data_IF_097754367568
#
_entry.id   IF_097754367568
#
_cell.length_a   1.000
_cell.length_b   1.000
_cell.length_c   1.000
_cell.angle_alpha   90.00
_cell.angle_beta   90.00
_cell.angle_gamma   90.00
#
_symmetry.space_group_name_H-M   'P 1'
#
loop_
_entity.id
_entity.type
_entity.pdbx_description
1 polymer ?
#
# COMPACT_ATOMS: atom_id res chain seq x y z
N UNK A 1 -30.08 35.51 26.39
CA UNK A 1 -28.73 35.43 25.76
C UNK A 1 -28.20 33.94 26.66
N UNK A 2 -28.03 32.91 25.59
CA UNK A 2 -27.27 31.51 26.02
C UNK A 2 -25.96 31.70 26.57
N UNK A 3 -25.96 31.55 27.73
CA UNK A 3 -24.98 31.02 28.59
C UNK A 3 -23.69 30.34 27.66
N UNK A 4 -22.39 30.53 28.14
CA UNK A 4 -21.24 29.24 27.52
C UNK A 4 -21.79 28.08 28.31
N UNK A 5 -22.59 27.53 29.14
CA UNK A 5 -22.52 26.60 30.24
C UNK A 5 -23.39 25.53 28.85
N UNK A 6 -24.88 26.45 29.13
CA UNK A 6 -25.80 26.15 28.14
C UNK A 6 -25.34 25.97 26.64
N UNK A 7 -24.33 26.73 26.25
CA UNK A 7 -24.05 26.20 24.47
C UNK A 7 -23.41 25.06 24.96
N UNK A 8 -22.75 25.43 25.48
CA UNK A 8 -21.37 23.80 25.61
C UNK A 8 -22.64 22.41 26.02
N UNK A 9 -23.42 22.50 26.66
CA UNK A 9 -24.52 21.33 27.11
C UNK A 9 -25.09 21.81 25.70
N UNK A 10 -25.34 22.55 24.99
CA UNK A 10 -26.42 21.87 23.33
C UNK A 10 -25.22 21.49 22.50
N UNK A 11 -23.60 21.73 22.69
CA UNK A 11 -22.80 21.26 21.90
C UNK A 11 -22.64 19.99 21.96
N UNK A 12 -22.49 19.35 23.40
CA UNK A 12 -21.98 18.20 23.89
C UNK A 12 -22.80 16.98 23.69
N UNK A 13 -24.10 17.25 23.29
CA UNK A 13 -25.64 16.74 23.34
C UNK A 13 -25.58 16.33 21.88
N UNK A 14 -25.17 17.28 21.03
CA UNK A 14 -25.10 16.82 19.59
C UNK A 14 -23.76 16.22 19.03
N UNK A 15 -22.91 16.07 19.65
CA UNK A 15 -21.48 15.71 19.64
C UNK A 15 -21.39 14.13 19.97
N UNK A 16 -22.51 13.47 20.97
CA UNK A 16 -22.79 12.52 21.76
C UNK A 16 -23.81 11.44 20.67
N UNK A 17 -24.76 12.41 20.27
CA UNK A 17 -25.86 12.09 19.17
C UNK A 17 -25.27 11.40 18.15
N UNK A 18 -24.08 12.11 17.39
CA UNK A 18 -23.34 11.71 16.24
C UNK A 18 -22.91 10.61 16.23
N UNK A 19 -21.84 10.84 17.11
CA UNK A 19 -21.02 9.28 17.93
C UNK A 19 -21.56 8.10 18.11
N UNK A 20 -22.60 8.59 18.75
CA UNK A 20 -23.42 7.19 18.65
C UNK A 20 -24.27 6.87 17.35
N UNK A 21 -24.28 7.68 16.64
CA UNK A 21 -25.04 7.19 15.17
C UNK A 21 -23.82 6.66 14.51
N UNK A 22 -23.04 7.55 14.28
CA UNK A 22 -21.59 6.93 13.39
C UNK A 22 -20.55 5.73 14.01
N UNK A 23 -20.54 6.06 15.17
CA UNK A 23 -19.13 5.51 15.93
C UNK A 23 -18.21 6.61 15.79
N UNK A 24 -17.05 6.57 16.16
CA UNK A 24 -15.95 7.93 15.83
C UNK A 24 -15.44 7.65 14.69
N UNK A 25 -16.16 8.14 13.56
CA UNK A 25 -15.86 8.20 12.29
C UNK A 25 -14.10 9.20 12.52
N UNK A 26 -14.24 10.33 13.59
CA UNK A 26 -12.93 10.86 13.73
C UNK A 26 -11.56 9.60 13.81
N UNK A 27 -11.73 9.07 15.05
CA UNK A 27 -10.74 8.09 14.83
C UNK A 27 -10.28 7.15 14.22
N UNK A 28 -11.42 6.59 13.61
CA UNK A 28 -11.42 5.86 12.10
C UNK A 28 -10.58 6.35 10.99
N UNK A 29 -10.85 7.38 11.15
CA UNK A 29 -9.94 8.60 9.89
C UNK A 29 -8.61 8.56 10.09
N UNK A 30 -8.68 8.88 11.55
CA UNK A 30 -6.97 9.19 11.61
C UNK A 30 -6.24 7.71 11.72
N UNK A 31 -6.54 6.21 12.12
CA UNK A 31 -6.03 5.14 11.46
C UNK A 31 -6.01 5.09 10.22
N UNK A 32 -7.23 5.35 9.25
CA UNK A 32 -7.11 5.19 7.90
C UNK A 32 -5.99 5.83 6.72
N UNK A 33 -5.80 7.27 8.04
CA UNK A 33 -4.66 8.05 7.52
C UNK A 33 -2.96 7.43 7.81
N UNK A 34 -2.87 6.90 8.75
CA UNK A 34 -1.97 6.03 9.80
C UNK A 34 -1.60 4.91 8.47
N UNK A 35 -2.50 4.03 7.99
CA UNK A 35 -2.06 3.47 7.01
C UNK A 35 -2.21 4.00 5.65
N UNK A 36 -2.55 4.81 5.20
CA UNK A 36 -2.14 5.60 3.64
C UNK A 36 -0.72 6.56 3.83
N UNK A 37 -0.56 6.91 5.05
CA UNK A 37 0.60 7.84 4.95
C UNK A 37 1.35 7.59 6.55
N UNK A 38 1.73 6.11 6.59
CA UNK A 38 2.63 5.93 8.16
C UNK A 38 3.41 6.90 8.01
N UNK A 39 4.40 7.78 7.10
CA UNK A 39 5.36 8.41 7.85
C UNK A 39 4.91 9.79 7.17
N UNK A 40 3.78 10.20 7.77
CA UNK A 40 2.87 11.22 7.44
C UNK A 40 2.71 11.93 6.20
N UNK A 41 1.66 12.83 6.00
CA UNK A 41 1.46 13.35 4.85
C UNK A 41 2.14 14.32 4.11
N UNK A 42 3.00 14.23 2.62
CA UNK A 42 3.95 15.61 2.61
C UNK A 42 2.97 16.31 2.12
N UNK A 43 3.38 17.94 1.85
CA UNK A 43 2.71 19.33 1.73
C UNK A 43 2.07 19.28 0.50
N UNK A 44 2.80 18.51 -0.41
CA UNK A 44 2.31 18.31 -1.83
C UNK A 44 1.12 17.26 -2.51
N UNK A 45 1.18 16.42 -1.10
CA UNK A 45 -0.43 15.53 -0.70
C UNK A 45 -0.90 15.80 -0.49
N UNK A 46 -1.42 17.29 0.65
CA UNK A 46 -2.39 17.37 1.32
C UNK A 46 -3.84 17.57 0.70
N UNK A 47 -3.99 18.12 -0.54
CA UNK A 47 -4.91 17.99 -1.29
C UNK A 47 -5.90 17.22 -1.33
N UNK A 48 -4.50 15.93 -1.95
CA UNK A 48 -4.91 14.31 -2.30
C UNK A 48 -5.88 13.64 -1.07
N UNK A 49 -4.82 13.86 0.14
CA UNK A 49 -5.41 13.25 1.62
C UNK A 49 -6.65 13.55 1.91
N UNK A 50 -6.58 15.11 1.91
CA UNK A 50 -8.09 15.74 2.19
C UNK A 50 -9.36 15.08 1.38
N UNK A 51 -8.74 14.59 0.40
CA UNK A 51 -9.81 14.38 -1.02
C UNK A 51 -10.65 13.19 -0.04
N UNK A 52 -9.26 11.63 0.15
CA UNK A 52 -9.35 10.41 1.00
C UNK A 52 -9.77 10.90 2.19
N UNK A 53 -9.57 11.59 3.19
CA UNK A 53 -10.13 11.80 4.11
C UNK A 53 -11.65 11.90 3.91
N UNK A 54 -12.21 12.92 3.26
CA UNK A 54 -13.70 13.08 3.24
C UNK A 54 -14.07 12.01 2.09
N UNK A 55 -13.62 11.39 1.44
CA UNK A 55 -14.79 9.68 0.62
C UNK A 55 -14.66 9.29 1.92
N UNK A 56 -13.34 8.79 2.61
CA UNK A 56 -13.91 7.39 3.90
C UNK A 56 -14.94 8.02 4.71
N UNK A 57 -14.48 9.27 5.15
CA UNK A 57 -15.94 9.77 6.38
C UNK A 57 -17.69 9.50 6.15
N UNK A 58 -17.44 9.94 4.17
CA UNK A 58 -18.95 9.46 3.38
C UNK A 58 -18.78 8.11 3.66
N UNK A 59 -18.16 7.01 3.48
CA UNK A 59 -18.01 6.25 3.40
C UNK A 59 -18.36 5.24 4.87
N UNK A 60 -17.91 5.71 6.11
CA UNK A 60 -18.44 5.72 7.15
C UNK A 60 -19.88 6.03 7.46
N UNK A 61 -20.51 7.10 6.99
CA UNK A 61 -21.53 7.27 6.57
C UNK A 61 -22.70 6.52 6.08
N UNK A 62 -22.47 5.85 5.04
CA UNK A 62 -23.39 4.56 4.37
C UNK A 62 -23.25 3.69 4.71
N UNK A 63 -22.52 3.22 5.60
CA UNK A 63 -22.24 1.84 6.38
C UNK A 63 -23.22 1.74 7.67
N UNK A 64 -23.24 3.34 7.70
CA UNK A 64 -23.86 3.32 9.52
C UNK A 64 -25.55 3.73 9.48
N UNK A 65 -25.57 5.04 8.86
CA UNK A 65 -26.55 6.12 8.54
C UNK A 65 -26.17 6.66 7.39
N UNK A 66 -27.32 6.09 5.97
CA UNK A 66 -27.13 6.72 4.72
C UNK A 66 -27.78 7.75 4.77
N UNK A 67 -29.13 7.98 4.91
CA UNK A 67 -29.58 9.45 4.94
C UNK A 67 -29.44 10.20 6.29
N UNK A 68 -28.77 9.83 6.94
CA UNK A 68 -28.98 11.17 8.70
C UNK A 68 -29.04 12.38 7.96
N UNK A 69 -28.71 12.82 7.35
CA UNK A 69 -28.61 14.22 6.95
C UNK A 69 -29.50 14.68 5.18
N UNK A 70 -30.04 14.08 5.20
CA UNK A 70 -31.49 14.62 3.77
C UNK A 70 -30.32 14.72 2.58
N UNK A 71 -29.09 14.52 2.83
CA UNK A 71 -28.28 14.81 1.42
C UNK A 71 -27.39 13.15 0.80
N UNK A 72 -27.47 13.24 -0.30
CA UNK A 72 -27.33 11.49 -0.66
C UNK A 72 -25.38 11.66 -0.82
N UNK A 73 -24.47 11.28 0.40
CA UNK A 73 -23.37 10.72 0.63
C UNK A 73 -22.76 10.04 -0.80
N UNK A 74 -23.36 9.57 -1.71
CA UNK A 74 -22.57 8.91 -3.00
C UNK A 74 -22.61 10.14 -3.78
N UNK A 75 -23.33 10.96 -4.11
CA UNK A 75 -23.03 12.45 -4.62
C UNK A 75 -22.08 13.40 -4.45
N UNK A 76 -21.75 13.36 -2.56
CA UNK A 76 -20.42 14.02 -2.08
C UNK A 76 -19.17 13.28 -2.80
N UNK A 77 -19.02 11.87 -2.67
CA UNK A 77 -17.89 11.11 -2.85
C UNK A 77 -18.01 11.21 -4.75
N UNK A 78 -18.86 11.09 -5.34
CA UNK A 78 -18.62 11.79 -6.61
C UNK A 78 -17.73 13.08 -7.06
N UNK A 79 -18.80 13.76 -6.54
CA UNK A 79 -17.75 15.71 -6.03
C UNK A 79 -16.22 15.40 -6.19
N UNK A 80 -16.41 14.67 -5.13
CA UNK A 80 -14.65 14.49 -4.40
C UNK A 80 -14.07 14.08 -5.68
N UNK A 81 -14.36 12.95 -6.20
CA UNK A 81 -13.57 12.01 -7.39
C UNK A 81 -13.37 13.43 -8.30
N UNK A 82 -14.80 13.84 -8.97
CA UNK A 82 -14.60 15.38 -9.82
C UNK A 82 -13.15 15.71 -9.89
N UNK A 83 -13.02 16.39 -8.30
CA UNK A 83 -12.23 17.29 -8.10
C UNK A 83 -10.79 16.70 -7.72
N UNK A 84 -10.72 15.49 -7.32
CA UNK A 84 -9.66 14.61 -7.54
C UNK A 84 -8.98 14.27 -9.41
N UNK A 85 -9.25 14.58 -10.03
CA UNK A 85 -9.35 14.03 -11.48
C UNK A 85 -9.24 15.38 -11.89
N UNK A 86 -9.43 16.64 -11.66
CA UNK A 86 -9.13 17.54 -11.92
C UNK A 86 -7.51 18.19 -11.66
N UNK A 87 -7.65 17.93 -9.61
CA UNK A 87 -6.54 18.19 -9.56
C UNK A 87 -4.96 17.40 -10.33
N UNK A 88 -5.65 16.10 -10.56
CA UNK A 88 -4.49 15.46 -11.21
C UNK A 88 -4.05 15.90 -12.41
N UNK A 89 -5.15 16.12 -13.45
CA UNK A 89 -5.13 17.01 -14.78
C UNK A 89 -4.44 18.29 -14.84
N UNK A 90 -4.67 18.72 -13.93
CA UNK A 90 -3.71 20.57 -13.79
C UNK A 90 -2.36 20.08 -13.17
N UNK A 91 -1.71 18.83 -12.67
CA UNK A 91 -0.42 18.20 -12.28
C UNK A 91 0.12 18.10 -13.07
N UNK A 92 -0.12 17.49 -14.03
CA UNK A 92 -0.01 16.22 -15.09
C UNK A 92 0.15 17.68 -16.22
N UNK A 93 -0.76 18.93 -16.55
CA UNK A 93 -0.53 19.61 -17.55
C UNK A 93 0.78 20.79 -16.87
N UNK A 94 0.93 21.22 -15.83
CA UNK A 94 2.10 21.86 -15.23
C UNK A 94 3.35 21.16 -14.93
N UNK A 95 3.36 19.83 -15.20
CA UNK A 95 4.53 19.23 -15.64
C UNK A 95 4.99 19.39 -16.95
N UNK A 96 4.27 19.09 -17.88
CA UNK A 96 4.23 19.47 -19.33
C UNK A 96 4.85 20.79 -19.64
N UNK A 97 3.66 21.75 -19.47
CA UNK A 97 4.77 23.09 -19.70
C UNK A 97 5.99 23.54 -18.85
N UNK A 98 6.10 23.18 -17.82
CA UNK A 98 7.82 23.19 -17.07
C UNK A 98 8.97 22.11 -18.34
N UNK A 99 8.33 20.65 -18.90
CA UNK A 99 9.09 20.26 -19.52
C UNK A 99 9.37 20.56 -20.70
N UNK A 100 8.51 21.82 -21.51
CA UNK A 100 8.26 22.82 -22.88
C UNK A 100 9.04 23.93 -22.56
N UNK A 101 9.84 24.13 -21.69
CA UNK A 101 10.53 25.48 -21.23
C UNK A 101 11.90 25.57 -22.78
N UNK A 102 12.22 26.88 -22.88
CA UNK A 102 12.78 27.06 -24.66
C UNK A 102 13.86 26.55 -25.05
N UNK A 103 13.35 25.46 -25.70
CA UNK A 103 14.26 24.54 -26.65
C UNK A 103 14.99 25.93 -27.90
N UNK A 104 16.17 26.60 -27.60
CA UNK A 104 17.08 27.44 -28.28
C UNK A 104 16.44 27.11 -29.88
N UNK A 105 16.23 27.90 -30.31
CA UNK A 105 15.95 27.84 -31.90
C UNK A 105 17.28 28.16 -32.17
N UNK A 106 17.91 26.74 -32.72
CA UNK A 106 19.31 27.44 -33.67
C UNK A 106 18.72 26.38 -34.94
N UNK A 107 17.94 26.99 -35.58
CA UNK A 107 17.70 26.33 -37.28
C UNK A 107 18.86 27.16 -38.06
N UNK A 108 20.19 26.51 -37.93
CA UNK A 108 20.88 27.40 -38.96
C UNK A 108 20.49 25.79 -39.97
N UNK A 109 20.09 26.44 -41.26
CA UNK A 109 19.84 25.82 -42.79
C UNK A 109 21.03 25.52 -42.69
N UNK A 110 21.66 24.38 -44.15
CA UNK A 110 21.50 23.33 -44.84
C UNK A 110 22.04 22.42 -45.07
N UNK A 111 21.97 21.10 -46.19
CA UNK A 111 21.20 21.16 -47.08
C UNK A 111 20.60 19.48 -47.25
N UNK A 112 19.47 19.60 -48.08
CA UNK A 112 19.12 17.95 -48.37
C UNK A 112 20.35 17.14 -49.23
N UNK A 113 20.62 16.16 -49.53
CA UNK A 113 20.90 15.11 -50.43
C UNK A 113 20.92 13.25 -49.91
N UNK A 114 19.98 12.77 -50.94
CA UNK A 114 19.50 11.83 -50.58
C UNK A 114 20.56 10.05 -51.17
N UNK A 115 19.83 8.84 -50.55
CA UNK A 115 20.03 7.99 -51.41
C UNK A 115 19.96 6.50 -50.99
N UNK A 116 18.64 6.09 -50.70
CA UNK A 116 18.44 4.57 -51.02
C UNK A 116 18.57 3.67 -50.03
N UNK A 117 17.91 2.56 -49.85
CA UNK A 117 17.62 1.76 -48.59
C UNK A 117 18.30 0.27 -48.91
N UNK A 118 18.53 0.03 -47.39
CA UNK A 118 19.07 -1.58 -47.34
C UNK A 118 18.61 -1.67 -45.99
N UNK A 119 17.64 -3.21 -46.13
CA UNK A 119 17.42 -4.36 -45.03
C UNK A 119 18.22 -4.97 -44.26
N UNK A 120 18.14 -5.27 -43.57
CA UNK A 120 18.44 -6.11 -42.72
C UNK A 120 17.98 -6.68 -41.10
N UNK A 121 17.16 -7.66 -40.67
CA UNK A 121 16.60 -8.09 -39.77
C UNK A 121 17.92 -8.12 -38.28
N UNK A 122 17.22 -8.85 -37.33
CA UNK A 122 17.74 -8.48 -35.79
C UNK A 122 18.62 -8.99 -35.58
N UNK A 123 19.88 -8.66 -34.69
CA UNK A 123 20.26 -9.52 -33.87
C UNK A 123 20.13 -9.09 -32.29
N UNK A 124 20.21 -10.43 -31.75
CA UNK A 124 19.56 -10.39 -30.18
C UNK A 124 21.21 -9.78 -29.43
N UNK A 125 21.05 -8.77 -28.70
CA UNK A 125 22.05 -9.29 -27.50
C UNK A 125 21.48 -8.68 -26.37
N UNK A 126 20.75 -9.25 -25.14
CA UNK A 126 20.60 -8.97 -24.16
C UNK A 126 21.85 -8.72 -23.31
N UNK A 127 22.20 -7.50 -23.67
CA UNK A 127 23.22 -7.07 -21.96
C UNK A 127 21.89 -6.37 -21.04
N UNK A 128 22.30 -7.50 -20.07
CA UNK A 128 22.23 -6.29 -18.91
C UNK A 128 22.09 -7.50 -18.04
N UNK A 129 23.81 -7.78 -17.69
CA UNK A 129 24.60 -8.04 -16.44
C UNK A 129 24.31 -6.96 -15.87
N UNK A 130 23.44 -7.02 -14.79
CA UNK A 130 23.07 -6.60 -13.51
C UNK A 130 23.18 -7.41 -12.21
N UNK A 131 24.34 -7.49 -11.20
CA UNK A 131 24.45 -8.46 -10.14
C UNK A 131 23.26 -8.23 -9.32
N UNK A 132 22.38 -9.61 -9.30
CA UNK A 132 22.10 -9.67 -8.03
C UNK A 132 22.92 -9.35 -6.71
N UNK A 133 22.30 -8.84 -6.10
CA UNK A 133 23.29 -8.59 -4.92
C UNK A 133 23.56 -9.73 -3.89
N UNK A 134 25.03 -9.60 -3.89
CA UNK A 134 25.54 -11.51 -3.37
C UNK A 134 24.79 -11.51 -1.72
N UNK A 135 24.36 -10.56 -1.07
CA UNK A 135 23.47 -10.89 -0.28
C UNK A 135 22.13 -12.00 -0.21
N UNK A 136 21.23 -11.73 -1.75
CA UNK A 136 20.16 -12.57 -1.11
C UNK A 136 20.27 -14.08 -1.28
N UNK A 137 20.86 -14.32 -2.57
CA UNK A 137 21.21 -15.90 -2.42
C UNK A 137 22.06 -16.22 -1.16
N UNK A 138 22.76 -15.76 -0.48
CA UNK A 138 23.11 -16.42 0.79
C UNK A 138 22.32 -16.15 1.79
N UNK A 139 21.34 -15.31 2.36
CA UNK A 139 20.21 -15.64 2.46
C UNK A 139 19.17 -16.48 2.51
N UNK A 140 18.95 -17.41 1.52
CA UNK A 140 18.53 -18.43 0.86
C UNK A 140 19.09 -19.32 1.19
N UNK A 141 20.04 -19.75 0.91
CA UNK A 141 20.89 -20.42 1.00
C UNK A 141 21.22 -20.78 3.01
N UNK A 142 21.25 -19.98 3.71
CA UNK A 142 21.83 -19.99 4.81
C UNK A 142 20.56 -20.14 6.04
N UNK A 143 19.11 -19.99 5.47
CA UNK A 143 17.66 -20.61 5.62
C UNK A 143 18.03 -21.58 7.32
N UNK A 144 18.01 -21.88 8.08
CA UNK A 144 18.16 -22.88 8.77
C UNK A 144 16.64 -23.93 9.34
N UNK A 145 15.81 -23.62 7.92
CA UNK A 145 14.32 -25.08 8.29
C UNK A 145 14.54 -25.94 7.00
N UNK A 146 15.95 -26.54 7.40
CA UNK A 146 16.26 -27.97 6.39
C UNK A 146 16.19 -29.40 7.14
N UNK A 147 15.49 -29.50 8.55
CA UNK A 147 15.04 -30.57 9.49
C UNK A 147 14.08 -30.46 10.27
N UNK A 148 12.68 -30.94 9.91
CA UNK A 148 11.53 -30.98 11.14
C UNK A 148 10.20 -31.27 10.24
N UNK A 149 10.38 -31.83 9.37
CA UNK A 149 9.26 -32.63 9.15
C UNK A 149 8.45 -33.41 10.35
N UNK A 150 7.89 -33.21 11.48
CA UNK A 150 7.43 -34.33 12.57
C UNK A 150 7.29 -33.10 13.62
N UNK A 151 5.58 -33.02 13.92
CA UNK A 151 5.29 -32.81 15.32
C UNK A 151 5.95 -33.73 16.62
N UNK A 152 5.92 -33.05 17.53
CA UNK A 152 5.49 -33.44 18.69
C UNK A 152 4.86 -32.63 19.60
N UNK A 153 3.95 -33.36 20.69
CA UNK A 153 3.23 -32.92 22.02
C UNK A 153 4.19 -32.06 22.92
N UNK A 154 3.30 -31.50 23.82
CA UNK A 154 3.83 -30.38 25.00
C UNK A 154 4.66 -30.66 26.40
N UNK A 155 5.93 -30.22 26.12
CA UNK A 155 6.00 -29.95 27.92
C UNK A 155 7.06 -28.93 28.19
N UNK A 156 6.75 -28.15 29.19
CA UNK A 156 7.56 -27.14 29.86
C UNK A 156 9.04 -26.70 29.99
N UNK A 157 9.56 -25.84 29.46
CA UNK A 157 10.11 -24.91 30.86
C UNK A 157 10.87 -23.28 30.24
N UNK A 158 10.17 -22.63 31.36
CA UNK A 158 10.10 -21.05 31.18
C UNK A 158 11.42 -20.45 31.46
N UNK A 159 12.39 -19.63 30.81
CA UNK A 159 12.87 -18.29 30.64
C UNK A 159 13.67 -17.90 29.69
N UNK A 160 13.21 -16.63 29.14
CA UNK A 160 14.27 -16.17 28.78
C UNK A 160 13.53 -14.94 27.82
N UNK A 161 13.73 -13.63 28.54
CA UNK A 161 13.68 -12.08 27.62
C UNK A 161 12.40 -12.30 26.80
N UNK A 162 12.13 -10.90 27.52
CA UNK A 162 10.41 -10.34 26.99
C UNK A 162 10.60 -9.24 25.59
N UNK A 163 11.48 -10.39 24.39
CA UNK A 163 11.50 -9.96 23.04
C UNK A 163 9.67 -10.62 22.81
N UNK A 164 8.96 -9.52 22.17
CA UNK A 164 7.59 -9.63 22.28
C UNK A 164 7.21 -10.75 20.79
N UNK A 165 6.83 -12.09 22.18
CA UNK A 165 6.47 -13.18 21.06
C UNK A 165 5.74 -13.15 19.84
N UNK A 166 6.39 -13.01 18.55
CA UNK A 166 5.70 -13.45 17.41
C UNK A 166 5.20 -14.69 17.48
N UNK A 167 3.78 -14.71 17.49
CA UNK A 167 2.74 -15.70 16.74
C UNK A 167 3.30 -16.03 15.17
N UNK A 168 4.02 -17.34 14.86
CA UNK A 168 4.18 -17.68 13.53
C UNK A 168 2.96 -17.57 12.27
N UNK A 169 1.90 -18.05 12.96
CA UNK A 169 0.68 -18.20 12.41
C UNK A 169 0.31 -16.78 12.36
N UNK A 170 0.06 -15.72 12.98
CA UNK A 170 -0.30 -14.26 12.89
C UNK A 170 0.33 -14.11 12.05
N UNK A 171 1.55 -13.85 11.56
CA UNK A 171 3.04 -13.19 11.02
C UNK A 171 2.53 -14.09 9.43
N UNK A 172 2.21 -14.97 9.10
CA UNK A 172 2.14 -15.83 8.21
C UNK A 172 0.79 -15.16 7.33
N UNK A 173 -0.56 -15.20 8.18
CA UNK A 173 -1.46 -14.59 7.46
C UNK A 173 -1.64 -13.39 7.20
N UNK A 174 -0.69 -12.58 7.47
CA UNK A 174 -0.39 -11.04 7.68
C UNK A 174 0.51 -10.69 6.18
N UNK A 175 1.52 -11.57 6.49
CA UNK A 175 2.21 -11.36 5.23
C UNK A 175 1.29 -11.56 4.02
N UNK A 176 1.02 -12.86 4.10
CA UNK A 176 0.18 -13.53 3.06
C UNK A 176 -1.01 -12.38 2.29
N UNK A 177 -1.76 -11.64 3.24
CA UNK A 177 -2.71 -10.80 3.02
C UNK A 177 -2.59 -9.98 2.32
N UNK A 178 -1.12 -8.67 2.52
CA UNK A 178 -1.13 -7.70 2.70
C UNK A 178 -0.41 -7.91 1.07
N UNK A 179 -0.10 -9.23 0.76
CA UNK A 179 0.67 -9.27 -0.68
C UNK A 179 -0.11 -9.84 -1.45
N UNK A 180 -1.94 -9.92 -1.23
CA UNK A 180 -2.71 -10.30 -1.71
C UNK A 180 -3.64 -9.10 -2.26
N UNK A 181 -3.49 -8.36 -1.25
CA UNK A 181 -4.37 -6.82 -1.74
C UNK A 181 -2.88 -5.94 -2.63
N UNK A 182 -2.06 -6.26 -2.20
CA UNK A 182 -1.08 -4.95 -3.05
C UNK A 182 -0.59 -5.51 -4.46
N UNK A 183 -1.56 -5.38 -5.62
CA UNK A 183 -1.40 -5.34 -6.63
C UNK A 183 -0.47 -4.31 -7.37
N UNK A 184 0.68 -4.16 -8.29
CA UNK A 184 1.22 -5.85 -8.64
C UNK A 184 1.98 -6.42 -7.81
N UNK A 185 1.77 -5.95 -6.69
CA UNK A 185 3.05 -6.38 -5.41
C UNK A 185 3.92 -5.53 -4.26
N UNK A 186 4.27 -5.98 -3.34
CA UNK A 186 5.33 -5.02 -2.52
C UNK A 186 6.76 -5.20 -2.79
N UNK A 187 7.47 -3.93 -2.81
CA UNK A 187 8.65 -4.87 -2.08
C UNK A 187 8.68 -4.80 -0.80
N UNK A 188 10.00 -5.08 -0.13
CA UNK A 188 10.15 -5.50 0.64
C UNK A 188 10.39 -5.02 1.82
N UNK A 189 11.32 -3.87 1.56
CA UNK A 189 11.26 -2.44 2.39
C UNK A 189 10.02 -1.88 2.79
N UNK A 190 8.97 -1.39 2.04
CA UNK A 190 7.54 -1.34 1.82
C UNK A 190 7.07 -2.28 2.83
N UNK A 191 6.78 -3.72 2.60
CA UNK A 191 6.07 -4.57 3.25
C UNK A 191 6.08 -4.82 4.46
N UNK A 192 7.61 -4.20 4.98
CA UNK A 192 8.50 -4.34 6.64
C UNK A 192 7.46 -2.82 7.12
N UNK A 193 7.61 -2.11 6.26
CA UNK A 193 7.10 -0.73 6.80
C UNK A 193 5.28 -0.84 6.84
N UNK A 194 4.60 -1.52 5.64
CA UNK A 194 3.54 -1.82 6.05
C UNK A 194 2.94 -3.15 7.25
N UNK A 195 3.77 -3.32 7.66
CA UNK A 195 3.84 -4.70 8.78
C UNK A 195 4.60 -4.44 10.14
N UNK A 196 4.12 -3.04 10.56
CA UNK A 196 4.99 -2.28 11.58
C UNK A 196 5.58 -2.85 12.82
N UNK A 197 4.05 -3.51 12.92
CA UNK A 197 4.29 -4.27 14.32
C UNK A 197 4.81 -5.30 14.33
N UNK A 198 5.86 -5.99 13.56
CA UNK A 198 6.29 -7.12 13.30
C UNK A 198 7.95 -6.80 12.95
N UNK A 199 8.95 -7.27 14.01
CA UNK A 199 10.28 -7.10 13.76
C UNK A 199 10.14 -8.13 12.32
N UNK A 200 11.15 -6.68 11.35
CA UNK A 200 11.42 -6.69 9.71
C UNK A 200 12.32 -7.94 9.42
N UNK A 201 13.33 -8.77 10.73
CA UNK A 201 13.37 -9.94 10.53
C UNK A 201 12.33 -11.52 10.42
N UNK A 202 11.03 -10.80 11.42
CA UNK A 202 10.12 -12.13 11.06
C UNK A 202 9.51 -11.93 9.60
N UNK A 203 9.02 -10.62 9.38
CA UNK A 203 8.80 -10.41 7.91
C UNK A 203 9.59 -11.10 6.41
N UNK A 204 10.38 -10.62 6.74
CA UNK A 204 12.00 -10.95 5.48
C UNK A 204 12.10 -12.35 5.67
N UNK A 205 11.85 -13.59 7.06
CA UNK A 205 11.67 -15.04 6.72
C UNK A 205 10.54 -15.60 6.35
N UNK A 206 9.40 -14.45 6.68
CA UNK A 206 8.17 -15.17 6.03
C UNK A 206 8.30 -14.79 4.64
N UNK A 207 8.78 -14.11 4.06
CA UNK A 207 8.56 -13.65 2.64
C UNK A 207 9.96 -14.41 2.14
N UNK A 208 10.62 -15.18 2.57
CA UNK A 208 11.51 -16.12 2.18
C UNK A 208 11.24 -17.37 2.09
N UNK A 209 10.26 -17.45 3.03
CA UNK A 209 9.46 -18.96 3.31
C UNK A 209 8.47 -18.81 1.99
N UNK A 210 7.94 -17.90 1.71
CA UNK A 210 6.79 -18.13 0.52
C UNK A 210 7.26 -18.04 -0.86
N UNK A 211 8.37 -17.44 -0.93
CA UNK A 211 9.34 -17.77 -2.29
C UNK A 211 10.22 -19.21 -2.46
N UNK A 212 10.75 -19.79 -1.02
CA UNK A 212 11.20 -21.07 -1.27
C UNK A 212 10.14 -22.38 -1.36
N UNK A 213 8.70 -22.07 -1.29
CA UNK A 213 7.37 -22.64 -1.26
C UNK A 213 7.09 -22.66 -2.47
N UNK A 214 7.18 -21.29 -3.58
CA UNK A 214 6.52 -21.38 -4.24
C UNK A 214 5.35 -20.27 -4.58
N UNK A 215 4.94 -20.20 -3.05
CA UNK A 215 3.74 -19.27 -3.20
C UNK A 215 4.05 -17.75 -3.89
N UNK A 216 4.85 -17.31 -3.66
CA UNK A 216 5.35 -16.00 -4.28
C UNK A 216 6.74 -16.10 -5.15
N UNK A 217 6.60 -15.54 -5.91
CA UNK A 217 8.01 -14.73 -6.81
C UNK A 217 8.02 -13.48 -6.58
N UNK A 218 9.42 -12.89 -7.71
CA UNK A 218 10.09 -12.14 -7.44
C UNK A 218 10.08 -11.40 -8.98
N UNK A 219 9.71 -10.25 -9.25
CA UNK A 219 9.87 -9.17 -10.45
C UNK A 219 10.81 -8.31 -9.99
N UNK A 220 12.18 -7.98 -10.45
CA UNK A 220 12.95 -7.51 -9.98
C UNK A 220 12.47 -6.89 -8.55
N UNK A 221 12.37 -5.89 -7.86
CA UNK A 221 12.18 -5.60 -6.06
C UNK A 221 10.70 -6.13 -5.76
N UNK A 222 10.01 -6.43 -6.36
CA UNK A 222 8.67 -6.67 -6.28
C UNK A 222 7.87 -8.10 -6.16
N UNK A 223 8.02 -8.22 -5.06
CA UNK A 223 7.44 -9.65 -4.30
C UNK A 223 5.81 -9.80 -4.86
N UNK A 224 5.55 -10.78 -5.13
CA UNK A 224 4.25 -11.23 -5.99
C UNK A 224 3.66 -12.47 -5.81
N UNK A 225 2.12 -12.33 -5.15
CA UNK A 225 1.96 -14.17 -5.10
C UNK A 225 1.84 -14.75 -6.42
N UNK A 226 2.22 -16.05 -6.29
CA UNK A 226 1.82 -17.26 -7.78
C UNK A 226 0.63 -16.87 -7.53
N UNK A 227 -0.22 -18.13 -8.28
CA UNK A 227 -1.68 -19.13 -7.99
C UNK A 227 -1.80 -19.68 -7.03
N UNK A 228 -0.84 -20.64 -7.00
CA UNK A 228 -0.83 -21.41 -5.35
C UNK A 228 -0.78 -20.40 -4.18
N UNK A 229 -0.48 -18.96 -4.15
CA UNK A 229 0.00 -18.76 -3.01
C UNK A 229 -1.68 -17.83 -2.64
N UNK A 230 -1.70 -17.46 -3.99
CA UNK A 230 -3.32 -16.60 -3.78
C UNK A 230 -4.51 -17.76 -2.86
N UNK A 231 -4.27 -19.38 -3.70
CA UNK A 231 -5.40 -20.40 -3.87
C UNK A 231 -5.17 -20.47 -2.09
N UNK A 232 -4.16 -20.76 -1.92
CA UNK A 232 -3.65 -20.21 -0.24
C UNK A 232 -4.53 -19.54 0.62
N UNK A 233 -3.80 -18.20 0.31
CA UNK A 233 -4.75 -17.01 1.14
C UNK A 233 -6.29 -17.20 1.21
N UNK A 234 -7.20 -18.09 -0.14
CA UNK A 234 -7.84 -17.83 -0.14
C UNK A 234 -8.60 -19.40 1.12
N UNK A 235 -7.94 -20.35 1.09
CA UNK A 235 -8.03 -21.15 2.27
C UNK A 235 -7.95 -20.81 3.61
N UNK A 236 -7.31 -20.16 3.75
CA UNK A 236 -7.15 -19.01 5.10
C UNK A 236 -8.08 -18.45 4.95
N UNK A 237 -8.82 -17.97 4.57
CA UNK A 237 -10.33 -16.94 4.65
C UNK A 237 -11.20 -17.57 5.10
N UNK A 238 -11.47 -19.09 4.48
CA UNK A 238 -12.69 -19.53 4.95
C UNK A 238 -12.25 -20.77 5.96
N UNK A 239 -11.19 -20.53 6.60
CA UNK A 239 -10.73 -21.36 8.26
C UNK A 239 -10.87 -20.40 9.45
N UNK A 240 -10.85 -18.69 9.35
CA UNK A 240 -11.46 -17.94 10.62
C UNK A 240 -12.84 -17.53 10.48
#
# INVERSE_FOLDING_TARGET
MTTYRELGTQIGELVDEKNTAYGSSFEKCGEFMRLLYPNGVPPERMDVALLLVRIFDKQVRIATDEDAFGESPFKDIAGYGLLGAKLHQEKRDRWQDNASGPVAANSSKAPHDSAGPSTKQPTTTNESGRAVSATWQQLVDSSPLRTAATAPTATADASQSEEGHVNPDEIEWEVLHALSIGTPGFNLDYLCKYLYRYPGSAVEGQVAYFLATGFAYLDGDIITLTKAGRKFHLYYLRSR
#
